data_IF_240695081895
#
_entry.id   IF_240695081895
#
_cell.length_a   1.000
_cell.length_b   1.000
_cell.length_c   1.000
_cell.angle_alpha   90.00
_cell.angle_beta   90.00
_cell.angle_gamma   90.00
#
_symmetry.space_group_name_H-M   'P 1'
#
loop_
_entity.id
_entity.type
_entity.pdbx_description
1 polymer ?
#
# COMPACT_ATOMS: atom_id res chain seq x y z
N UNK A 1 -8.86 -11.13 -28.51
CA UNK A 1 -9.21 -11.19 -27.14
C UNK A 1 -8.57 -10.57 -26.07
N UNK A 2 -9.11 -9.86 -25.23
CA UNK A 2 -8.16 -8.77 -24.03
C UNK A 2 -7.45 -10.12 -23.30
N UNK A 3 -6.20 -9.72 -22.48
CA UNK A 3 -5.94 -10.33 -21.44
C UNK A 3 -6.05 -9.80 -20.34
N UNK A 4 -6.73 -10.75 -19.41
CA UNK A 4 -7.49 -10.51 -18.26
C UNK A 4 -6.38 -10.67 -17.07
N UNK A 5 -5.82 -9.54 -16.36
CA UNK A 5 -5.06 -9.39 -15.16
C UNK A 5 -5.71 -9.04 -13.91
N UNK A 6 -5.99 -9.92 -13.64
CA UNK A 6 -6.40 -9.71 -11.84
C UNK A 6 -5.87 -9.03 -10.93
N UNK A 7 -6.18 -7.76 -10.38
CA UNK A 7 -6.16 -7.37 -9.42
C UNK A 7 -6.57 -7.22 -7.91
N UNK A 8 -5.79 -7.60 -6.95
CA UNK A 8 -6.39 -7.64 -5.53
C UNK A 8 -6.61 -6.36 -4.83
N UNK A 9 -7.13 -5.53 -4.15
CA UNK A 9 -7.69 -4.56 -3.21
C UNK A 9 -6.96 -5.19 -1.94
N UNK A 10 -6.45 -4.81 -1.24
CA UNK A 10 -6.60 -5.15 0.84
C UNK A 10 -7.61 -4.60 1.38
N UNK A 11 -8.17 -3.45 0.99
CA UNK A 11 -9.38 -2.88 1.87
C UNK A 11 -9.55 -1.91 0.51
N UNK A 12 -11.18 -1.75 1.17
CA UNK A 12 -11.73 -0.63 0.00
C UNK A 12 -11.18 0.89 0.16
N UNK A 13 -10.63 1.21 1.41
CA UNK A 13 -9.68 2.49 1.54
C UNK A 13 -8.61 2.07 0.23
N UNK A 14 -7.76 1.16 0.59
CA UNK A 14 -6.77 1.01 -0.12
C UNK A 14 -6.93 1.46 -2.10
N UNK A 15 -8.15 0.56 -2.12
CA UNK A 15 -8.43 0.62 -3.67
C UNK A 15 -9.11 1.91 -4.10
N UNK A 16 -9.80 3.04 -3.28
CA UNK A 16 -10.49 4.24 -3.12
C UNK A 16 -9.20 5.47 -3.65
N UNK A 17 -8.17 4.84 -3.07
CA UNK A 17 -7.01 6.08 -2.72
C UNK A 17 -6.37 5.95 -4.51
N UNK A 18 -5.88 4.33 -4.85
CA UNK A 18 -5.11 3.91 -5.58
C UNK A 18 -6.30 4.72 -7.23
N UNK A 19 -7.58 4.42 -6.67
CA UNK A 19 -8.13 4.23 -7.75
C UNK A 19 -8.32 6.39 -8.66
N UNK A 20 -8.80 6.68 -7.26
CA UNK A 20 -8.19 8.76 -6.90
C UNK A 20 -7.03 8.97 -7.79
N UNK A 21 -6.14 8.66 -7.18
CA UNK A 21 -4.40 9.04 -8.00
C UNK A 21 -4.28 8.60 -9.35
N UNK A 22 -4.65 7.66 -9.66
CA UNK A 22 -4.73 6.74 -10.95
C UNK A 22 -5.46 7.25 -12.26
N UNK A 23 -6.89 7.03 -11.48
CA UNK A 23 -7.74 8.30 -12.45
C UNK A 23 -7.52 9.72 -13.14
N UNK A 24 -6.86 10.41 -12.25
CA UNK A 24 -6.41 11.52 -12.61
C UNK A 24 -5.35 11.78 -13.75
N UNK A 25 -4.38 10.37 -13.73
CA UNK A 25 -3.44 9.71 -14.62
C UNK A 25 -3.78 9.52 -15.66
N UNK A 26 -5.23 8.84 -16.30
CA UNK A 26 -5.37 8.17 -17.12
C UNK A 26 -5.05 6.77 -17.12
N UNK A 27 -4.41 5.99 -16.06
CA UNK A 27 -4.17 4.52 -16.07
C UNK A 27 -3.99 4.24 -14.70
N UNK A 28 -3.02 2.61 -14.26
CA UNK A 28 -2.74 2.34 -13.43
C UNK A 28 -1.50 1.35 -13.24
N UNK A 29 -0.59 1.38 -12.79
CA UNK A 29 0.76 0.91 -12.88
C UNK A 29 0.29 -0.54 -11.79
N UNK A 30 0.34 -2.23 -12.68
CA UNK A 30 0.04 -3.08 -11.86
C UNK A 30 1.43 -4.23 -12.11
N UNK A 31 1.53 -4.73 -10.51
CA UNK A 31 3.28 -5.36 -10.46
C UNK A 31 2.68 -6.43 -10.86
N UNK A 32 3.35 -7.15 -12.05
CA UNK A 32 2.95 -8.51 -12.48
C UNK A 32 4.08 -9.32 -13.15
N UNK A 33 4.29 -10.36 -13.21
CA UNK A 33 5.00 -11.06 -14.11
C UNK A 33 5.13 -11.50 -15.34
N UNK A 34 4.02 -11.09 -15.60
CA UNK A 34 3.49 -11.23 -17.23
C UNK A 34 3.95 -10.52 -18.25
N UNK A 35 4.43 -10.84 -19.31
CA UNK A 35 5.25 -10.05 -20.30
C UNK A 35 3.77 -10.02 -21.44
N UNK A 36 2.87 -8.70 -21.35
CA UNK A 36 2.38 -8.44 -22.04
C UNK A 36 2.90 -7.15 -23.06
N UNK A 37 2.55 -7.44 -24.16
CA UNK A 37 3.69 -6.10 -25.29
C UNK A 37 2.72 -5.08 -25.33
N UNK A 38 3.51 -4.06 -25.18
CA UNK A 38 3.03 -2.35 -25.53
C UNK A 38 1.63 -2.24 -26.64
N UNK A 39 0.62 -2.38 -26.38
CA UNK A 39 -0.65 -1.62 -27.43
C UNK A 39 -1.63 -2.95 -27.20
N UNK A 40 -1.12 -4.02 -25.83
CA UNK A 40 -1.81 -5.11 -26.10
C UNK A 40 -3.35 -4.33 -25.81
N UNK A 41 -4.53 -5.14 -25.90
CA UNK A 41 -5.66 -4.88 -25.21
C UNK A 41 -5.76 -6.04 -24.13
N UNK A 42 -6.36 -4.90 -22.30
CA UNK A 42 -6.28 -6.07 -21.21
C UNK A 42 -7.39 -5.11 -20.32
N UNK A 43 -7.91 -6.64 -19.99
CA UNK A 43 -9.08 -6.33 -19.03
C UNK A 43 -8.80 -6.37 -17.13
N UNK A 44 -8.50 -5.49 -16.82
CA UNK A 44 -8.34 -5.33 -15.82
C UNK A 44 -9.53 -5.72 -14.49
N UNK A 45 -9.54 -6.97 -13.67
CA UNK A 45 -10.36 -7.84 -12.54
C UNK A 45 -10.08 -7.35 -11.95
N UNK A 46 -10.88 -6.31 -11.37
CA UNK A 46 -10.45 -5.57 -9.86
C UNK A 46 -11.36 -6.46 -8.78
N UNK A 47 -10.65 -7.07 -8.05
CA UNK A 47 -11.40 -7.83 -6.59
C UNK A 47 -11.26 -6.67 -5.70
N UNK A 48 -12.29 -6.21 -4.95
CA UNK A 48 -12.81 -5.72 -4.02
C UNK A 48 -12.88 -5.23 -2.55
N UNK A 49 -12.45 -5.89 -1.83
CA UNK A 49 -13.23 -6.53 -0.60
C UNK A 49 -14.54 -5.62 0.12
N UNK A 50 -15.90 -6.16 0.29
CA UNK A 50 -16.90 -5.60 0.48
C UNK A 50 -17.60 -5.42 -0.97
N UNK A 51 -17.12 -5.15 -1.97
CA UNK A 51 -17.84 -4.68 -3.40
C UNK A 51 -17.23 -5.68 -4.65
N UNK A 52 -17.28 -6.60 -4.20
CA UNK A 52 -17.04 -7.82 -5.65
C UNK A 52 -16.28 -7.61 -6.47
N UNK A 53 -16.40 -8.39 -7.75
CA UNK A 53 -15.38 -7.89 -8.92
C UNK A 53 -15.52 -6.92 -9.80
N UNK A 54 -14.95 -6.11 -10.38
CA UNK A 54 -15.32 -5.28 -11.19
C UNK A 54 -14.25 -5.02 -12.72
N UNK A 55 -14.37 -5.64 -13.72
CA UNK A 55 -13.76 -4.92 -14.74
C UNK A 55 -13.44 -3.35 -14.97
N UNK A 56 -12.27 -3.17 -15.46
CA UNK A 56 -11.55 -2.07 -16.46
C UNK A 56 -11.00 -2.60 -17.40
N UNK A 57 -11.38 -2.06 -19.03
CA UNK A 57 -10.48 -2.15 -20.22
C UNK A 57 -9.64 -1.07 -19.98
N UNK A 58 -8.60 -1.41 -20.78
CA UNK A 58 -7.50 -0.61 -20.92
C UNK A 58 -6.40 -0.75 -21.86
N UNK A 59 -5.32 -0.38 -22.56
CA UNK A 59 -4.41 -0.82 -23.21
C UNK A 59 -2.76 -0.72 -22.42
N UNK A 60 -2.20 -1.99 -22.51
CA UNK A 60 -0.62 -1.85 -22.08
C UNK A 60 0.04 -0.28 -22.58
N UNK A 61 0.42 0.64 -22.12
CA UNK A 61 1.24 1.81 -22.39
C UNK A 61 2.38 1.84 -22.10
N UNK A 62 2.92 0.80 -21.24
CA UNK A 62 4.31 0.97 -21.31
C UNK A 62 4.70 -0.39 -20.17
N UNK A 63 5.76 -0.87 -19.58
CA UNK A 63 5.87 -1.83 -19.69
C UNK A 63 7.43 -2.04 -18.41
N UNK A 64 7.78 -2.01 -17.31
CA UNK A 64 9.09 -1.86 -16.26
C UNK A 64 9.30 -3.88 -16.21
N UNK A 65 10.51 -4.07 -16.39
CA UNK A 65 11.15 -5.17 -16.73
C UNK A 65 11.64 -5.27 -15.39
N UNK A 66 12.02 -6.89 -15.06
CA UNK A 66 12.56 -7.34 -13.79
C UNK A 66 14.09 -6.67 -13.77
N UNK A 67 14.41 -6.86 -12.05
CA UNK A 67 15.62 -5.72 -12.42
C UNK A 67 15.93 -4.47 -12.88
N UNK A 68 14.89 -3.47 -12.77
CA UNK A 68 14.43 -2.01 -13.00
C UNK A 68 15.23 -1.38 -11.87
N UNK A 69 16.00 -0.40 -11.65
CA UNK A 69 16.54 0.51 -10.44
C UNK A 69 14.95 1.13 -10.18
N UNK A 70 13.75 0.83 -11.00
CA UNK A 70 12.56 2.30 -10.33
C UNK A 70 11.53 0.80 -9.73
N UNK A 71 11.85 -0.20 -9.47
CA UNK A 71 10.84 -0.95 -8.77
C UNK A 71 10.30 -2.34 -9.49
N UNK A 72 9.45 -2.67 -8.66
CA UNK A 72 9.27 -4.40 -9.26
C UNK A 72 8.64 -4.31 -10.89
N UNK A 73 8.79 -5.80 -11.58
CA UNK A 73 8.29 -5.45 -12.94
C UNK A 73 6.94 -5.25 -13.19
N UNK A 74 6.31 -5.08 -14.11
CA UNK A 74 4.89 -4.68 -14.01
C UNK A 74 4.43 -3.88 -15.09
N UNK A 75 3.49 -3.50 -15.39
CA UNK A 75 2.31 -2.92 -16.78
C UNK A 75 2.07 -2.02 -16.44
N UNK A 76 1.67 -0.76 -16.87
CA UNK A 76 1.33 1.00 -16.99
C UNK A 76 0.30 0.27 -17.86
N UNK A 77 -1.03 0.12 -17.19
CA UNK A 77 -1.98 0.54 -18.49
C UNK A 77 -2.95 1.64 -18.05
N UNK A 78 -3.58 2.00 -19.65
CA UNK A 78 -4.11 2.87 -19.93
C UNK A 78 -5.31 2.31 -19.89
N UNK A 79 -6.29 3.38 -19.13
CA UNK A 79 -8.03 3.33 -19.38
C UNK A 79 -8.70 3.70 -20.60
N UNK A 80 -8.95 2.53 -21.07
CA UNK A 80 -9.80 3.13 -22.43
C UNK A 80 -11.00 3.25 -22.32
N UNK A 81 -12.02 2.91 -20.78
CA UNK A 81 -12.88 3.12 -20.63
C UNK A 81 -13.26 2.58 -19.24
N UNK A 82 -14.52 3.62 -18.97
CA UNK A 82 -15.06 3.53 -17.50
C UNK A 82 -16.58 3.46 -17.21
N UNK A 83 -16.73 1.49 -16.80
CA UNK A 83 -17.94 1.87 -16.99
C UNK A 83 -18.88 1.95 -15.66
N UNK A 84 -20.10 2.13 -16.21
CA UNK A 84 -21.23 3.08 -15.24
C UNK A 84 -21.24 1.97 -14.00
N UNK A 85 -21.02 0.30 -14.05
CA UNK A 85 -21.04 0.02 -13.08
C UNK A 85 -19.81 -0.15 -12.04
N UNK A 86 -18.48 0.29 -12.38
CA UNK A 86 -17.48 0.94 -11.41
C UNK A 86 -17.93 1.68 -10.71
N UNK A 87 -18.74 3.05 -11.38
CA UNK A 87 -18.93 4.33 -10.94
C UNK A 87 -19.99 4.35 -9.51
N UNK A 88 -21.00 3.44 -10.34
CA UNK A 88 -21.90 2.70 -8.57
C UNK A 88 -20.98 2.50 -7.84
N UNK A 89 -20.05 1.31 -7.84
CA UNK A 89 -19.30 0.41 -7.20
C UNK A 89 -18.40 1.74 -6.21
N UNK A 90 -17.62 2.64 -6.93
CA UNK A 90 -17.15 3.58 -6.29
C UNK A 90 -18.19 4.51 -5.66
N UNK A 91 -18.83 5.26 -5.76
CA UNK A 91 -20.09 6.15 -5.02
C UNK A 91 -20.52 5.31 -4.14
N UNK A 92 -20.34 3.59 -3.80
CA UNK A 92 -21.11 2.80 -2.28
C UNK A 92 -20.16 3.11 -1.65
N UNK A 93 -18.61 2.53 -2.44
CA UNK A 93 -17.76 2.93 -1.12
C UNK A 93 -17.51 3.89 -0.73
N UNK A 94 -17.67 5.00 -1.40
CA UNK A 94 -17.32 6.29 -0.87
C UNK A 94 -17.99 7.12 0.26
N UNK A 95 -19.47 6.58 0.26
CA UNK A 95 -20.51 6.42 1.29
C UNK A 95 -20.53 5.89 2.03
N UNK A 96 -19.48 4.70 2.05
CA UNK A 96 -18.80 4.16 3.33
C UNK A 96 -17.53 4.19 3.67
N UNK A 97 -17.04 5.17 3.26
CA UNK A 97 -15.49 5.51 3.39
C UNK A 97 -15.35 6.11 4.82
N UNK A 98 -14.69 5.22 5.81
CA UNK A 98 -14.60 5.80 7.43
C UNK A 98 -12.60 6.21 7.29
N UNK A 99 -12.01 6.21 6.01
CA UNK A 99 -10.69 6.81 6.85
C UNK A 99 -9.55 5.13 6.64
N UNK A 100 -8.56 5.86 6.86
CA UNK A 100 -7.67 4.58 6.75
C UNK A 100 -7.29 4.27 8.13
N UNK A 101 -7.00 3.05 8.67
CA UNK A 101 -6.28 2.74 9.77
C UNK A 101 -4.98 2.41 9.54
N UNK A 102 -3.98 2.97 10.22
CA UNK A 102 -2.36 3.09 10.52
C UNK A 102 -2.37 2.86 12.16
N UNK A 103 -1.54 1.86 12.04
CA UNK A 103 -1.01 0.84 12.80
C UNK A 103 0.79 1.71 12.99
N UNK A 104 0.98 2.17 14.60
CA UNK A 104 2.33 2.77 14.85
C UNK A 104 2.74 2.37 16.10
N UNK A 105 4.35 1.66 15.69
CA UNK A 105 4.64 1.31 16.77
C UNK A 105 6.17 2.05 16.92
N UNK A 106 6.09 2.99 18.13
CA UNK A 106 7.26 3.87 18.52
C UNK A 106 7.68 3.28 20.09
N UNK A 107 8.73 3.08 20.34
CA UNK A 107 9.40 2.60 21.65
C UNK A 107 9.46 4.05 22.45
N UNK A 108 9.82 5.20 22.13
CA UNK A 108 9.97 6.53 22.50
C UNK A 108 8.41 7.35 22.35
N UNK A 109 8.46 7.68 23.76
CA UNK A 109 7.24 8.41 24.43
C UNK A 109 6.78 9.52 23.15
N UNK A 110 8.34 10.35 22.59
CA UNK A 110 7.72 11.22 21.77
C UNK A 110 7.57 10.96 20.51
N UNK A 111 7.75 10.31 20.01
CA UNK A 111 7.72 9.56 18.59
C UNK A 111 6.36 8.85 18.80
N UNK A 112 5.45 8.10 19.71
CA UNK A 112 4.43 7.96 20.04
C UNK A 112 3.75 9.15 19.76
N UNK A 113 4.26 10.61 20.23
CA UNK A 113 3.07 11.92 19.80
C UNK A 113 3.42 12.34 18.47
N UNK A 114 4.28 12.17 18.13
CA UNK A 114 5.01 13.42 16.86
C UNK A 114 4.52 12.48 15.51
N UNK A 115 5.00 10.69 15.60
CA UNK A 115 4.46 10.21 14.46
C UNK A 115 2.70 10.35 13.93
N UNK A 116 2.05 9.85 14.64
CA UNK A 116 0.37 10.71 14.79
C UNK A 116 -0.08 11.51 14.00
N UNK A 117 0.87 12.56 14.77
CA UNK A 117 0.07 13.85 13.94
C UNK A 117 0.73 14.01 12.82
N UNK A 118 2.11 13.61 12.68
CA UNK A 118 2.79 13.55 11.07
C UNK A 118 2.01 12.63 10.22
N UNK A 119 1.51 11.44 10.47
CA UNK A 119 0.54 10.30 9.45
C UNK A 119 -0.69 11.19 9.30
N UNK A 120 -1.24 11.99 10.26
CA UNK A 120 -2.76 12.55 10.23
C UNK A 120 -2.55 13.91 9.53
N UNK A 121 -1.46 14.64 8.85
CA UNK A 121 -1.23 16.11 8.25
C UNK A 121 -1.09 15.29 7.45
N UNK A 122 -0.30 14.33 7.06
CA UNK A 122 -0.24 13.68 5.10
C UNK A 122 -1.30 12.85 4.81
N UNK A 123 -2.49 12.04 5.47
CA UNK A 123 -3.32 11.48 5.48
C UNK A 123 -4.77 12.32 6.63
N UNK A 124 -5.36 12.94 6.53
CA UNK A 124 -6.38 13.75 7.04
C UNK A 124 -7.99 12.53 8.16
N UNK A 125 -7.82 11.83 6.99
CA UNK A 125 -8.63 10.64 7.46
C UNK A 125 -8.39 9.49 8.17
N UNK A 126 -6.89 9.42 8.73
CA UNK A 126 -6.05 8.51 8.92
C UNK A 126 -6.74 8.35 10.44
N UNK A 127 -7.25 7.12 10.78
CA UNK A 127 -7.44 6.20 12.40
C UNK A 127 -5.95 5.62 12.70
N UNK A 128 -5.22 6.20 13.93
CA UNK A 128 -4.25 5.90 14.31
C UNK A 128 -4.35 5.16 15.19
N UNK A 129 -3.47 3.80 15.63
CA UNK A 129 -3.64 2.96 16.68
C UNK A 129 -1.97 2.73 17.06
N UNK A 130 -1.75 3.14 18.39
CA UNK A 130 -0.15 3.23 18.64
C UNK A 130 0.04 2.03 19.88
N UNK A 131 1.30 1.34 19.59
CA UNK A 131 1.61 0.50 20.12
C UNK A 131 3.17 1.14 20.91
N UNK A 132 3.51 0.64 21.80
CA UNK A 132 4.82 0.73 22.47
C UNK A 132 5.72 -0.13 22.55
N UNK A 133 5.25 -1.65 22.34
CA UNK A 133 6.14 -2.46 22.26
C UNK A 133 5.74 -3.62 20.91
N UNK A 134 6.27 -4.89 21.10
CA UNK A 134 5.50 -5.39 19.58
C UNK A 134 4.57 -6.53 20.23
N UNK A 135 4.45 -6.65 21.42
CA UNK A 135 3.43 -7.34 21.95
C UNK A 135 2.38 -7.03 21.79
N UNK A 136 2.09 -5.86 22.09
CA UNK A 136 0.95 -4.57 21.98
C UNK A 136 0.74 -4.55 20.73
N UNK A 137 1.18 -4.66 19.21
CA UNK A 137 1.68 -4.30 18.36
C UNK A 137 0.56 -5.48 17.54
N UNK A 138 1.28 -6.50 17.83
CA UNK A 138 0.60 -7.96 17.78
C UNK A 138 -1.08 -7.74 17.58
N UNK A 139 -1.39 -7.33 18.79
CA UNK A 139 -2.91 -7.36 19.50
C UNK A 139 -3.65 -6.37 18.29
N UNK A 140 -3.11 -5.49 17.67
CA UNK A 140 -3.63 -4.30 16.78
C UNK A 140 -3.53 -4.58 15.83
N UNK A 141 -2.66 -5.67 15.18
CA UNK A 141 -2.71 -6.34 13.52
C UNK A 141 -3.70 -6.58 13.06
N UNK A 142 -4.86 -6.39 12.65
CA UNK A 142 -6.10 -7.02 12.35
C UNK A 142 -6.46 -6.85 10.44
N UNK A 143 -7.32 -7.56 10.26
CA UNK A 143 -7.42 -7.46 8.80
C UNK A 143 -8.05 -5.81 8.21
N UNK A 144 -8.51 -5.23 9.41
CA UNK A 144 -8.92 -3.85 8.44
C UNK A 144 -7.84 -3.02 8.90
N UNK A 145 -6.42 -3.54 9.43
CA UNK A 145 -5.18 -2.08 8.87
C UNK A 145 -4.91 -2.03 7.93
N UNK A 146 -5.13 -0.82 7.37
CA UNK A 146 -4.33 -0.53 6.06
C UNK A 146 -2.71 -0.44 5.72
N UNK A 147 -2.34 0.08 7.19
CA UNK A 147 -0.93 0.69 7.04
C UNK A 147 -0.60 0.06 8.15
N UNK A 148 1.05 0.06 8.40
CA UNK A 148 2.05 0.03 10.01
C UNK A 148 2.70 0.84 9.39
N UNK A 149 3.60 1.57 10.29
CA UNK A 149 4.41 2.14 10.21
C UNK A 149 5.55 2.25 11.58
N UNK A 150 6.49 1.58 11.77
CA UNK A 150 7.23 1.00 12.34
C UNK A 150 8.79 1.44 12.59
N UNK A 151 8.89 2.02 13.59
CA UNK A 151 10.33 2.29 14.29
C UNK A 151 11.00 1.22 14.90
N UNK A 152 12.47 0.84 14.02
CA UNK A 152 13.11 0.57 14.15
C UNK A 152 14.26 0.58 15.04
N UNK A 153 14.68 1.75 15.40
CA UNK A 153 15.74 2.50 15.80
C UNK A 153 15.74 2.15 17.53
N UNK A 154 14.56 2.24 17.88
CA UNK A 154 14.45 1.81 19.46
C UNK A 154 14.14 0.51 19.94
N UNK A 155 13.77 -0.47 19.60
CA UNK A 155 13.43 -2.00 20.09
C UNK A 155 13.68 -2.43 18.12
N UNK A 156 14.85 -2.59 17.64
CA UNK A 156 14.80 -3.30 16.23
C UNK A 156 14.35 -4.97 16.23
N UNK A 157 14.86 -5.90 17.55
CA UNK A 157 13.74 -6.74 17.75
C UNK A 157 12.68 -6.93 17.19
N UNK A 158 11.85 -6.54 18.02
CA UNK A 158 10.20 -5.94 18.13
C UNK A 158 9.53 -5.75 16.85
N UNK A 159 10.44 -4.97 16.49
CA UNK A 159 10.31 -3.96 15.10
C UNK A 159 9.87 -4.92 14.11
N UNK A 160 11.22 -5.96 13.78
CA UNK A 160 11.36 -6.83 13.09
C UNK A 160 10.57 -7.88 13.14
N UNK A 161 9.90 -8.41 14.06
CA UNK A 161 8.52 -9.45 14.40
C UNK A 161 7.56 -8.73 13.97
N UNK A 162 7.45 -7.56 14.22
CA UNK A 162 6.39 -6.70 13.70
C UNK A 162 6.07 -7.11 12.34
N UNK A 163 7.47 -6.31 11.61
CA UNK A 163 7.18 -6.21 10.00
C UNK A 163 6.82 -7.39 9.52
N UNK A 164 7.19 -8.78 10.15
CA UNK A 164 7.25 -9.97 9.81
C UNK A 164 5.52 -10.57 9.50
N UNK A 165 5.05 -10.23 11.23
CA UNK A 165 3.69 -10.44 11.33
C UNK A 165 2.89 -9.80 10.40
N UNK A 166 3.56 -8.30 9.87
CA UNK A 166 1.99 -7.45 9.14
C UNK A 166 2.00 -8.46 7.39
N UNK A 167 3.49 -8.96 7.24
CA UNK A 167 3.36 -9.69 6.12
C UNK A 167 3.01 -11.42 6.25
N UNK A 168 3.21 -11.72 7.31
CA UNK A 168 2.41 -13.13 7.43
C UNK A 168 0.77 -13.29 7.46
N UNK A 169 0.06 -11.76 7.60
CA UNK A 169 -1.23 -12.38 7.08
C UNK A 169 -1.92 -12.18 6.09
N UNK A 170 -3.24 -12.89 6.24
CA UNK A 170 -3.86 -13.58 5.16
C UNK A 170 -4.14 -12.34 3.79
N UNK A 171 -4.12 -11.52 4.33
CA UNK A 171 -4.31 -10.16 3.06
C UNK A 171 -2.83 -9.37 3.86
N UNK A 172 -1.29 -9.19 3.33
CA UNK A 172 -0.63 -8.63 4.02
C UNK A 172 -0.49 -7.59 3.82
N UNK A 173 -0.47 -6.77 5.41
CA UNK A 173 -0.36 -5.14 6.00
C UNK A 173 0.91 -4.51 4.83
N UNK A 174 0.62 -3.35 4.07
CA UNK A 174 1.82 -2.76 3.57
C UNK A 174 2.71 -2.18 5.13
N UNK A 175 3.64 -2.01 4.61
CA UNK A 175 4.76 -1.79 6.27
C UNK A 175 6.27 -0.82 5.75
N UNK A 176 5.96 0.35 6.24
CA UNK A 176 6.92 1.77 6.48
C UNK A 176 7.83 1.26 7.84
N UNK A 177 8.93 1.19 7.14
CA UNK A 177 10.07 0.87 8.61
C UNK A 177 10.62 2.38 8.85
N UNK A 178 10.97 3.04 9.98
CA UNK A 178 11.82 4.51 9.90
C UNK A 178 13.10 3.87 10.68
N UNK A 179 14.25 3.85 10.21
CA UNK A 179 15.63 3.72 10.54
C UNK A 179 16.73 4.52 10.16
N UNK A 180 17.49 5.17 10.93
CA UNK A 180 18.14 6.13 11.03
C UNK A 180 19.52 5.20 10.67
N UNK A 181 19.83 4.10 10.39
CA UNK A 181 21.27 3.32 10.07
C UNK A 181 21.04 2.40 8.89
N UNK A 182 21.65 2.21 7.78
CA UNK A 182 21.71 1.28 6.89
C UNK A 182 21.21 -0.43 7.50
N UNK A 183 21.86 -0.12 8.41
CA UNK A 183 22.16 -2.07 8.85
C UNK A 183 20.54 -1.82 9.13
N UNK A 184 19.97 -1.13 9.75
CA UNK A 184 18.57 -1.27 10.13
C UNK A 184 17.45 -1.20 9.09
N UNK A 185 17.88 -0.75 8.16
CA UNK A 185 17.14 -0.23 6.88
C UNK A 185 17.50 -2.07 6.15
N UNK A 186 18.18 -2.49 6.14
CA UNK A 186 18.90 -3.59 5.18
C UNK A 186 18.10 -4.81 6.21
N UNK A 187 18.10 -4.81 7.53
CA UNK A 187 17.43 -6.11 8.06
C UNK A 187 15.90 -5.77 8.02
N UNK A 188 15.06 -3.98 7.97
CA UNK A 188 13.36 -3.93 7.87
C UNK A 188 13.03 -4.38 6.47
N UNK A 189 13.99 -4.58 5.70
CA UNK A 189 13.97 -4.87 4.16
C UNK A 189 13.89 -6.05 4.16
N UNK A 190 14.62 -6.98 4.88
CA UNK A 190 14.52 -8.60 4.65
C UNK A 190 13.47 -8.89 5.44
N UNK A 191 13.03 -8.38 6.29
CA UNK A 191 11.53 -8.73 7.03
C UNK A 191 10.39 -8.41 6.48
N UNK A 192 10.23 -7.25 5.24
CA UNK A 192 9.24 -7.49 4.23
C UNK A 192 8.79 -5.82 4.32
N UNK A 193 9.67 -4.55 5.22
CA UNK A 193 9.29 -3.53 4.59
C UNK A 193 9.35 -2.98 3.40
N UNK A 194 7.76 -2.71 3.05
CA UNK A 194 7.54 -1.85 1.47
C UNK A 194 8.49 -0.96 1.43
N UNK A 195 8.79 0.04 2.12
CA UNK A 195 8.82 1.37 2.25
C UNK A 195 10.01 1.63 3.38
N UNK A 196 10.80 2.45 2.76
CA UNK A 196 12.22 2.66 4.17
C UNK A 196 12.43 4.04 3.87
N UNK A 197 12.33 4.65 5.07
CA UNK A 197 12.28 6.24 5.60
C UNK A 197 13.58 6.35 6.35
N UNK A 198 14.07 7.23 6.58
CA UNK A 198 15.37 8.04 7.37
C UNK A 198 14.43 8.21 8.87
N UNK A 199 15.16 7.76 9.98
CA UNK A 199 14.56 8.19 11.38
C UNK A 199 15.64 9.32 11.86
N UNK A 200 14.98 10.65 12.59
CA UNK A 200 14.08 10.89 12.32
C UNK A 200 13.57 11.39 10.83
N UNK A 201 11.80 11.22 10.75
CA UNK A 201 11.42 10.89 9.16
C UNK A 201 11.34 12.51 8.86
N UNK A 202 12.47 12.87 7.49
CA UNK A 202 11.19 14.18 6.86
C UNK A 202 9.91 13.91 6.09
N UNK A 203 9.48 15.16 5.77
CA UNK A 203 7.67 15.09 6.17
C UNK A 203 7.55 14.95 4.62
N UNK A 204 8.53 15.20 3.79
CA UNK A 204 8.02 14.86 2.13
C UNK A 204 8.90 12.95 1.93
N UNK A 205 9.74 12.55 2.45
CA UNK A 205 9.97 11.19 2.74
C UNK A 205 9.30 10.22 2.87
N UNK A 206 8.11 10.73 4.27
CA UNK A 206 7.23 9.77 4.95
C UNK A 206 5.77 10.01 3.93
N UNK A 207 5.74 11.00 3.83
CA UNK A 207 4.30 11.51 2.90
C UNK A 207 4.69 10.56 1.36
N UNK A 208 6.21 10.33 0.83
CA UNK A 208 5.88 9.70 -0.53
C UNK A 208 5.62 8.27 -0.09
N UNK A 209 6.58 7.78 0.66
CA UNK A 209 6.44 6.13 1.14
C UNK A 209 4.76 5.94 1.61
N UNK A 210 3.95 6.62 2.59
CA UNK A 210 2.69 6.80 2.73
C UNK A 210 2.14 6.49 1.33
N UNK A 211 1.79 7.17 0.74
CA UNK A 211 1.43 7.29 -0.84
C UNK A 211 2.01 5.81 -1.25
N UNK A 212 2.84 5.75 -1.30
CA UNK A 212 3.36 4.69 -2.53
C UNK A 212 3.03 2.96 -1.63
N UNK A 213 3.16 2.82 -0.23
CA UNK A 213 2.38 1.58 0.31
C UNK A 213 1.00 2.14 0.26
N UNK A 214 -0.01 2.68 0.04
CA UNK A 214 -1.31 2.54 0.63
C UNK A 214 -1.39 2.42 -1.39
N UNK A 215 -1.16 2.53 -2.38
CA UNK A 215 -1.38 2.87 -3.63
C UNK A 215 -0.76 1.61 -4.77
N UNK A 216 -0.42 0.05 -3.64
CA UNK A 216 -0.02 -0.79 -4.20
C UNK A 216 -0.97 -1.78 -4.25
N UNK A 217 -1.60 -2.07 -5.60
CA UNK A 217 -2.24 -3.42 -5.68
C UNK A 217 -1.64 -4.27 -6.00
N UNK A 218 -1.92 -5.33 -5.06
CA UNK A 218 -1.34 -6.68 -5.72
C UNK A 218 -1.64 -7.67 -6.73
N UNK A 219 -0.98 -7.73 -7.87
CA UNK A 219 -1.96 -8.48 -8.79
C UNK A 219 -1.86 -9.64 -8.31
N UNK A 220 -2.80 -10.44 -8.85
CA UNK A 220 -3.09 -12.09 -8.13
C UNK A 220 -2.61 -12.68 -9.50
N UNK A 221 -1.51 -13.84 -9.39
CA UNK A 221 -1.40 -14.53 -10.05
C UNK A 221 -2.06 -15.71 -10.92
#
# INVERSE_FOLDING_TARGET
>A
MPYVVAVEFRSAPSFLITYSLNLSRGGLFVETGQDLPVGSPVDLAFRIPGAGEVALSGVVAWRREAGSPEGPPGLGVKFTDISAQLGEVIDTLVAQFSGISVLILAHDGKDRTSLPRLVKSIAASASTLVAHDAGMAETLITDDLDLAVVDVDGDPEGAIATLRRTKAMPSPVPAIALASTKRLRDHARAAGADELVGNPPAFEELQLAVMRALTRPAAVR
#
